data_IF_313579624816
#
_entry.id   IF_313579624816
#
_cell.length_a   1.000
_cell.length_b   1.000
_cell.length_c   1.000
_cell.angle_alpha   90.00
_cell.angle_beta   90.00
_cell.angle_gamma   90.00
#
_symmetry.space_group_name_H-M   'P 1'
#
loop_
_entity.id
_entity.type
_entity.pdbx_description
1 polymer ?
#
# COMPACT_ATOMS: atom_id res chain seq x y z
N UNK A 1 -1.18 3.06 -17.25
CA UNK A 1 -2.47 3.78 -16.47
C UNK A 1 -3.58 3.15 -16.78
N UNK A 2 -4.53 3.24 -16.35
CA UNK A 2 -5.76 2.76 -17.36
C UNK A 2 -6.57 4.11 -18.20
N UNK A 3 -6.74 3.47 -19.19
CA UNK A 3 -7.02 4.39 -20.07
C UNK A 3 -8.34 4.92 -19.89
N UNK A 4 -8.57 6.21 -19.89
CA UNK A 4 -9.89 6.48 -19.22
C UNK A 4 -9.78 8.79 -19.24
N UNK A 5 -10.95 9.31 -19.38
CA UNK A 5 -10.90 10.70 -19.22
C UNK A 5 -9.89 11.52 -18.28
N UNK A 6 -9.63 10.97 -17.15
CA UNK A 6 -8.63 11.60 -16.00
C UNK A 6 -7.15 11.10 -17.01
N UNK A 7 -6.81 10.30 -17.13
CA UNK A 7 -5.75 9.90 -17.73
C UNK A 7 -5.64 10.90 -18.99
N UNK A 8 -6.49 11.19 -20.05
CA UNK A 8 -6.46 12.16 -21.00
C UNK A 8 -5.81 13.21 -20.43
N UNK A 9 -6.71 13.71 -19.18
CA UNK A 9 -6.09 15.13 -18.23
C UNK A 9 -5.04 14.87 -18.04
N UNK A 10 -4.21 14.39 -17.30
CA UNK A 10 -3.29 13.99 -16.81
C UNK A 10 -1.88 13.92 -18.09
N UNK A 11 -2.14 13.67 -19.18
CA UNK A 11 -1.15 13.90 -19.80
C UNK A 11 -1.12 14.91 -20.49
N UNK A 12 -2.55 16.16 -20.64
CA UNK A 12 -2.61 16.89 -21.36
C UNK A 12 -1.81 18.37 -20.55
N UNK A 13 -2.06 18.09 -19.11
CA UNK A 13 -1.78 19.15 -18.11
C UNK A 13 -0.38 18.93 -17.88
N UNK A 14 0.59 19.66 -18.03
CA UNK A 14 1.93 20.32 -17.54
C UNK A 14 2.16 19.97 -16.54
N UNK A 15 1.69 20.27 -15.27
CA UNK A 15 1.77 20.93 -13.82
C UNK A 15 1.98 19.38 -13.65
N UNK A 16 0.68 18.35 -14.01
CA UNK A 16 -0.01 17.20 -13.14
C UNK A 16 1.42 16.18 -13.80
N UNK A 17 1.84 16.48 -14.82
CA UNK A 17 3.28 15.92 -15.50
C UNK A 17 4.15 15.84 -14.74
N UNK A 18 5.10 17.07 -14.25
CA UNK A 18 5.89 17.28 -14.06
C UNK A 18 5.68 17.08 -12.17
N UNK A 19 4.68 16.99 -11.52
CA UNK A 19 4.01 16.23 -10.37
C UNK A 19 4.68 14.89 -10.74
N UNK A 20 4.13 14.46 -11.34
CA UNK A 20 4.46 12.63 -12.39
C UNK A 20 5.66 12.59 -12.21
N UNK A 21 6.92 13.43 -12.79
CA UNK A 21 8.21 13.73 -13.08
C UNK A 21 9.18 13.89 -11.80
N UNK A 22 8.35 14.84 -11.09
CA UNK A 22 9.39 15.20 -9.68
C UNK A 22 9.18 14.48 -8.54
N UNK A 23 7.96 13.35 -8.63
CA UNK A 23 7.63 12.55 -7.77
C UNK A 23 8.65 11.11 -8.19
N UNK A 24 8.26 11.02 -9.60
CA UNK A 24 9.15 9.62 -10.11
C UNK A 24 10.92 10.23 -10.07
N UNK A 25 11.41 11.10 -10.25
CA UNK A 25 12.75 11.48 -9.50
C UNK A 25 13.11 10.95 -8.29
N UNK A 26 12.21 11.52 -7.87
CA UNK A 26 12.64 11.11 -6.02
C UNK A 26 12.45 9.68 -5.62
N UNK A 27 11.73 9.18 -6.23
CA UNK A 27 11.61 7.40 -5.88
C UNK A 27 11.10 6.71 -6.74
N UNK A 28 11.54 6.86 -8.35
CA UNK A 28 10.84 6.32 -9.63
C UNK A 28 12.25 4.87 -10.03
N UNK A 29 13.49 4.82 -8.59
CA UNK A 29 14.04 3.78 -8.96
C UNK A 29 13.17 2.29 -7.76
N UNK A 30 12.58 2.78 -7.32
CA UNK A 30 11.28 1.97 -6.31
C UNK A 30 10.15 1.67 -7.55
N UNK A 31 10.02 0.72 -7.85
CA UNK A 31 9.18 0.14 -8.44
C UNK A 31 7.77 0.07 -7.34
N UNK A 32 8.19 -0.22 -6.27
CA UNK A 32 6.33 -0.59 -5.43
C UNK A 32 6.10 0.84 -5.15
N UNK A 33 6.52 2.16 -6.18
CA UNK A 33 6.03 3.14 -5.26
C UNK A 33 5.64 3.90 -6.95
N UNK A 34 5.80 3.04 -8.15
CA UNK A 34 4.79 3.49 -9.23
C UNK A 34 3.54 3.62 -9.06
N UNK A 35 2.94 2.80 -8.47
CA UNK A 35 1.25 2.98 -8.01
C UNK A 35 0.73 4.39 -7.47
N UNK A 36 1.71 4.56 -6.64
CA UNK A 36 1.55 5.74 -5.59
C UNK A 36 1.96 6.71 -6.49
N UNK A 37 2.60 7.13 -7.19
CA UNK A 37 2.98 8.05 -8.22
C UNK A 37 1.40 8.35 -9.18
N UNK A 38 1.53 7.39 -9.65
CA UNK A 38 0.04 7.22 -10.76
C UNK A 38 -1.15 7.47 -10.23
N UNK A 39 -1.38 7.04 -8.77
CA UNK A 39 -2.44 7.75 -7.87
C UNK A 39 -2.41 8.75 -7.73
N UNK A 40 -1.15 9.31 -7.25
CA UNK A 40 -1.52 11.22 -7.04
C UNK A 40 -1.57 11.85 -7.96
N UNK A 41 -1.33 11.09 -8.99
CA UNK A 41 -1.52 11.92 -10.61
C UNK A 41 -3.07 12.36 -11.22
N UNK A 42 -3.48 10.99 -10.96
CA UNK A 42 -5.25 10.50 -11.24
C UNK A 42 -5.73 11.53 -10.07
N UNK A 43 -5.72 11.39 -9.13
CA UNK A 43 -5.92 12.22 -8.08
C UNK A 43 -6.43 13.83 -8.51
N UNK A 44 -5.29 14.22 -8.58
CA UNK A 44 -5.14 15.47 -8.75
C UNK A 44 -6.00 15.59 -10.81
N UNK A 45 -5.83 14.37 -11.56
CA UNK A 45 -6.38 14.54 -12.56
C UNK A 45 -7.96 15.14 -13.01
N UNK A 46 -8.28 13.87 -11.86
CA UNK A 46 -10.10 13.96 -11.37
C UNK A 46 -10.42 15.35 -11.31
N UNK A 47 -9.49 16.23 -9.92
CA UNK A 47 -9.83 17.48 -9.42
C UNK A 47 -9.79 18.35 -11.05
N UNK A 48 -8.92 18.48 -11.73
CA UNK A 48 -8.93 19.64 -12.72
C UNK A 48 -10.07 18.45 -13.79
N UNK A 49 -10.43 17.81 -13.74
CA UNK A 49 -11.64 17.63 -14.57
C UNK A 49 -12.80 18.04 -14.05
N UNK A 50 -13.17 17.26 -12.63
CA UNK A 50 -14.50 18.33 -12.15
C UNK A 50 -14.47 19.70 -12.17
N UNK A 51 -13.15 20.52 -11.84
CA UNK A 51 -13.09 21.46 -11.62
C UNK A 51 -13.45 22.46 -13.15
N UNK A 52 -13.24 21.74 -13.98
CA UNK A 52 -13.49 22.30 -15.43
C UNK A 52 -15.01 22.35 -15.54
N UNK A 53 -15.95 21.36 -14.68
CA UNK A 53 -17.47 21.08 -15.13
C UNK A 53 -18.05 22.41 -14.41
N UNK A 54 -17.31 22.93 -12.87
CA UNK A 54 -18.33 23.88 -12.31
C UNK A 54 -17.36 24.53 -12.25
N UNK A 55 -16.37 25.25 -12.75
CA UNK A 55 -15.89 26.40 -12.52
C UNK A 55 -15.14 26.98 -13.79
N UNK A 56 -14.55 28.27 -13.67
CA UNK A 56 -13.40 28.53 -15.03
C UNK A 56 -12.18 28.28 -15.12
N UNK A 57 -11.94 27.39 -14.06
CA UNK A 57 -10.56 26.66 -14.26
C UNK A 57 -10.17 25.59 -15.49
N UNK A 58 -8.91 25.94 -16.29
CA UNK A 58 -9.12 25.17 -17.16
C UNK A 58 -7.73 24.05 -17.36
N UNK A 59 -6.62 24.84 -16.00
CA UNK A 59 -5.47 24.01 -16.14
C UNK A 59 -4.95 24.33 -14.80
N UNK A 60 -4.15 23.37 -14.41
CA UNK A 60 -3.63 23.79 -12.84
C UNK A 60 -2.90 24.76 -12.58
N UNK A 61 -2.56 25.65 -13.50
CA UNK A 61 -2.16 26.58 -13.05
C UNK A 61 -3.47 27.88 -12.77
N UNK A 62 -4.42 27.93 -14.06
CA UNK A 62 -5.23 28.73 -12.95
C UNK A 62 -5.67 28.25 -11.48
N UNK A 63 -5.31 27.33 -10.95
CA UNK A 63 -5.87 27.06 -9.56
C UNK A 63 -4.78 27.05 -8.37
N UNK A 64 -4.18 28.13 -9.03
CA UNK A 64 -2.48 28.19 -8.23
C UNK A 64 -2.33 29.93 -8.66
N UNK A 65 -3.77 30.77 -9.30
CA UNK A 65 -4.16 31.79 -9.26
C UNK A 65 -4.42 32.41 -7.49
N UNK A 66 -4.23 33.35 -6.97
CA UNK A 66 -5.16 33.82 -5.47
C UNK A 66 -6.21 34.29 -5.51
N UNK A 67 -6.63 34.79 -6.77
CA UNK A 67 -8.23 35.24 -7.11
C UNK A 67 -9.41 33.98 -7.28
N UNK A 68 -9.06 32.77 -7.63
CA UNK A 68 -9.13 31.46 -8.06
C UNK A 68 -9.59 30.56 -7.07
N UNK A 69 -9.40 30.86 -5.85
CA UNK A 69 -9.48 30.46 -4.54
C UNK A 69 -10.16 29.38 -4.03
N UNK A 70 -11.88 30.70 -4.05
CA UNK A 70 -12.58 29.72 -3.83
C UNK A 70 -13.20 28.86 -5.00
N UNK A 71 -12.53 28.97 -5.94
CA UNK A 71 -13.06 28.06 -7.19
C UNK A 71 -12.46 26.85 -6.93
N UNK A 72 -11.30 27.20 -6.25
CA UNK A 72 -10.42 25.22 -5.85
C UNK A 72 -10.66 25.03 -4.85
N UNK A 73 -11.60 25.08 -3.91
CA UNK A 73 -12.02 25.00 -2.91
C UNK A 73 -13.50 24.38 -3.41
N UNK A 74 -14.32 24.90 -4.30
CA UNK A 74 -15.48 24.40 -4.62
C UNK A 74 -15.05 22.84 -5.28
N UNK A 75 -14.51 22.62 -6.17
CA UNK A 75 -14.03 21.92 -6.82
C UNK A 75 -13.34 20.44 -5.83
N UNK A 76 -12.53 21.32 -4.65
CA UNK A 76 -12.08 19.78 -3.81
C UNK A 76 -13.22 19.35 -3.27
N UNK A 77 -14.64 20.33 -2.91
CA UNK A 77 -15.45 19.91 -1.82
C UNK A 77 -16.75 18.69 -2.49
N UNK A 78 -16.47 19.29 -4.18
CA UNK A 78 -16.80 18.22 -5.15
C UNK A 78 -16.42 16.86 -5.45
N UNK A 79 -15.00 16.93 -5.58
CA UNK A 79 -14.20 15.84 -5.56
C UNK A 79 -14.76 14.82 -4.79
N UNK A 80 -14.59 15.22 -3.32
CA UNK A 80 -14.33 14.86 -2.42
C UNK A 80 -15.72 13.99 -1.75
N UNK A 81 -16.77 14.78 -2.24
CA UNK A 81 -18.31 14.40 -1.85
C UNK A 81 -18.63 15.19 -1.00
N UNK A 82 -18.26 16.42 -0.55
CA UNK A 82 -18.64 16.99 0.57
C UNK A 82 -20.20 17.15 0.36
N UNK A 83 -20.72 16.83 1.44
CA UNK A 83 -22.36 17.11 2.13
C UNK A 83 -22.35 18.81 2.94
N UNK A 84 -23.32 19.79 2.34
CA UNK A 84 -22.97 20.68 2.98
C UNK A 84 -24.56 20.43 3.95
N UNK A 85 -25.13 19.71 4.19
CA UNK A 85 -25.90 19.91 5.19
C UNK A 85 -25.76 18.85 6.41
N UNK A 86 -24.53 18.34 6.38
CA UNK A 86 -24.20 17.52 6.93
C UNK A 86 -22.29 17.96 7.62
N UNK A 87 -22.23 19.20 7.64
CA UNK A 87 -20.60 19.92 6.63
C UNK A 87 -19.56 18.66 7.05
N UNK A 88 -19.58 17.70 5.76
CA UNK A 88 -18.90 16.10 6.22
C UNK A 88 -18.62 15.67 4.49
N UNK A 89 -17.68 15.25 4.30
CA UNK A 89 -16.79 14.42 3.39
C UNK A 89 -17.46 13.14 3.29
N UNK A 90 -17.55 12.26 2.29
CA UNK A 90 -17.80 11.36 1.28
C UNK A 90 -16.60 10.56 1.60
N UNK A 91 -15.32 11.37 0.98
CA UNK A 91 -13.81 10.66 1.01
C UNK A 91 -13.13 11.93 1.38
N UNK A 92 -12.56 11.63 3.02
CA UNK A 92 -12.33 13.13 3.71
C UNK A 92 -10.91 12.98 3.71
N UNK A 93 -10.25 11.34 3.20
CA UNK A 93 -8.64 11.51 2.95
C UNK A 93 -8.19 11.88 1.01
N UNK A 94 -9.20 12.27 0.60
CA UNK A 94 -9.00 12.61 -0.73
C UNK A 94 -8.91 14.07 -0.32
N UNK A 95 -9.51 14.57 0.15
CA UNK A 95 -9.79 16.00 0.36
C UNK A 95 -8.14 16.82 1.06
N UNK A 96 -8.00 15.97 1.71
CA UNK A 96 -6.51 16.13 2.64
C UNK A 96 -5.59 15.62 2.11
N UNK A 97 -5.24 14.86 0.81
CA UNK A 97 -4.29 14.58 -0.27
C UNK A 97 -4.42 15.65 -1.21
N UNK A 98 -5.35 16.39 -1.68
CA UNK A 98 -5.30 16.93 -2.83
C UNK A 98 -4.64 18.78 -2.00
N UNK A 99 -4.77 18.75 -1.03
CA UNK A 99 -4.52 20.15 -0.14
C UNK A 99 -2.94 19.74 -0.80
N UNK A 100 -2.34 18.73 -0.14
CA UNK A 100 -0.99 18.28 -0.13
C UNK A 100 -0.57 18.55 -1.44
N UNK A 101 -1.06 17.91 -2.47
CA UNK A 101 -1.03 17.83 -3.97
C UNK A 101 -0.81 19.29 -4.93
N UNK A 102 -1.66 20.15 -4.10
CA UNK A 102 -2.38 21.36 -4.57
C UNK A 102 -0.56 22.34 -4.21
N UNK A 103 -0.15 22.16 -2.77
CA UNK A 103 0.56 23.17 -2.02
C UNK A 103 2.31 22.78 -3.25
N UNK A 104 1.85 21.10 -3.47
CA UNK A 104 3.02 21.15 -4.35
C UNK A 104 3.27 21.79 -5.91
N UNK A 105 2.17 21.40 -5.95
CA UNK A 105 1.66 22.20 -7.58
C UNK A 105 2.36 23.35 -7.59
N UNK A 106 2.05 24.07 -6.32
CA UNK A 106 2.33 25.78 -6.49
C UNK A 106 3.82 26.20 -6.63
N UNK A 107 4.94 24.81 -5.46
CA UNK A 107 6.11 25.00 -5.62
C UNK A 107 6.47 24.81 -7.23
N UNK A 108 5.76 23.77 -7.96
CA UNK A 108 6.60 23.75 -9.41
C UNK A 108 5.85 25.05 -10.20
N UNK A 109 4.35 25.88 -10.33
CA UNK A 109 4.09 26.51 -10.91
C UNK A 109 5.34 27.22 -10.45
N UNK A 110 5.49 27.99 -9.42
CA UNK A 110 6.50 29.55 -9.09
C UNK A 110 8.14 28.40 -9.69
N UNK A 111 8.34 27.43 -9.50
CA UNK A 111 9.37 27.31 -10.31
C UNK A 111 9.62 27.66 -11.59
N UNK A 112 8.51 27.04 -12.18
CA UNK A 112 8.79 27.31 -13.80
C UNK A 112 8.32 29.09 -14.31
N UNK A 113 7.46 29.63 -13.62
CA UNK A 113 7.83 31.06 -13.51
C UNK A 113 8.85 31.52 -13.81
N UNK A 114 9.83 31.16 -12.62
CA UNK A 114 11.12 32.07 -12.11
C UNK A 114 12.01 31.21 -13.46
N UNK A 115 11.87 30.47 -13.99
CA UNK A 115 12.92 29.56 -14.97
C UNK A 115 12.53 30.72 -16.06
N UNK A 116 11.36 30.38 -16.49
CA UNK A 116 11.04 31.53 -17.71
C UNK A 116 10.66 32.98 -17.43
N UNK A 117 11.54 33.97 -16.23
CA UNK A 117 11.13 35.17 -16.10
C UNK A 117 10.12 35.82 -15.79
N UNK A 118 8.64 35.14 -15.51
CA UNK A 118 7.35 35.96 -15.65
C UNK A 118 7.34 35.63 -13.89
N UNK A 119 7.73 36.67 -13.63
CA UNK A 119 7.88 37.39 -12.07
C UNK A 119 6.15 37.31 -11.73
N UNK A 120 5.56 37.84 -12.18
CA UNK A 120 3.75 37.95 -11.74
C UNK A 120 3.38 35.98 -11.58
N UNK A 121 3.52 35.25 -12.48
CA UNK A 121 3.23 34.12 -12.00
C UNK A 121 3.72 33.62 -11.00
N UNK A 122 5.23 33.93 -10.56
CA UNK A 122 5.67 33.14 -9.21
C UNK A 122 5.24 34.16 -8.25
N UNK A 123 4.64 35.28 -7.96
CA UNK A 123 4.23 35.78 -6.97
C UNK A 123 2.80 35.53 -6.70
N UNK A 124 1.85 35.45 -7.65
CA UNK A 124 0.70 34.66 -7.67
C UNK A 124 1.09 33.25 -6.64
N UNK A 125 1.82 31.98 -6.62
CA UNK A 125 1.84 31.07 -6.58
C UNK A 125 2.82 31.17 -5.14
N UNK A 126 3.71 32.11 -4.89
CA UNK A 126 3.66 32.64 -3.91
C UNK A 126 2.42 33.17 -2.71
N UNK A 127 1.27 33.89 -3.53
CA UNK A 127 0.25 34.26 -2.60
C UNK A 127 -0.57 33.17 -2.42
N UNK A 128 -0.76 32.47 -3.23
CA UNK A 128 -1.77 31.33 -3.43
C UNK A 128 -0.91 30.85 -1.96
N UNK A 129 0.15 30.01 -2.01
CA UNK A 129 0.72 28.90 -0.72
C UNK A 129 0.51 29.88 0.35
N UNK A 130 0.55 31.60 0.48
CA UNK A 130 0.34 31.93 2.45
C UNK A 130 -1.47 31.95 2.25
N UNK A 131 -1.72 32.08 1.38
CA UNK A 131 -3.75 31.93 1.31
C UNK A 131 -3.95 30.69 1.76
N UNK A 132 -3.53 29.52 1.11
CA UNK A 132 -3.15 28.07 1.58
C UNK A 132 -2.98 27.56 2.71
N UNK A 133 -1.53 28.39 3.43
CA UNK A 133 -1.59 27.50 4.51
C UNK A 133 -2.50 27.84 5.74
N UNK A 134 -2.71 29.94 5.29
CA UNK A 134 -3.62 30.36 6.81
C UNK A 134 -4.91 29.66 6.56
N UNK A 135 -5.59 29.45 5.03
CA UNK A 135 -7.33 29.15 5.08
C UNK A 135 -7.67 27.79 4.86
N UNK A 136 -6.63 26.80 4.41
CA UNK A 136 -7.31 25.60 3.86
C UNK A 136 -7.84 25.01 5.03
N UNK A 137 -7.07 25.18 6.16
CA UNK A 137 -7.81 24.27 7.65
C UNK A 137 -9.12 24.96 7.98
N UNK A 138 -9.27 25.89 7.52
CA UNK A 138 -11.19 26.34 7.90
C UNK A 138 -12.14 25.71 6.43
N UNK A 139 -11.78 25.93 5.25
CA UNK A 139 -12.84 24.87 4.31
C UNK A 139 -12.46 23.89 4.27
N UNK A 140 -11.37 23.18 4.37
CA UNK A 140 -11.48 21.75 4.36
C UNK A 140 -11.01 20.88 5.67
N UNK A 141 -9.75 21.10 6.14
CA UNK A 141 -9.15 20.26 6.67
C UNK A 141 -10.01 19.90 8.33
N UNK A 142 -10.59 21.07 8.53
CA UNK A 142 -11.77 20.86 9.98
C UNK A 142 -12.56 19.90 9.84
N UNK A 143 -13.27 20.10 9.11
CA UNK A 143 -14.58 19.28 8.65
C UNK A 143 -13.86 17.61 8.36
N UNK A 144 -12.79 17.40 7.29
CA UNK A 144 -12.43 15.97 6.78
C UNK A 144 -11.62 15.17 7.81
N UNK A 145 -11.08 15.87 9.06
CA UNK A 145 -10.06 15.65 9.99
C UNK A 145 -11.36 14.92 11.21
N UNK A 146 -11.99 15.50 11.11
CA UNK A 146 -13.34 15.51 12.69
C UNK A 146 -14.06 14.24 12.13
N UNK A 147 -14.33 14.30 10.92
CA UNK A 147 -14.92 12.81 10.19
C UNK A 147 -13.90 11.61 10.22
N UNK A 148 -12.95 11.99 10.04
CA UNK A 148 -11.40 10.55 10.02
C UNK A 148 -11.25 10.11 12.13
N UNK A 149 -11.67 11.17 12.30
CA UNK A 149 -11.10 11.19 14.02
C UNK A 149 -12.63 10.19 14.15
N UNK A 150 -14.12 10.36 14.29
CA UNK A 150 -14.89 9.94 14.66
C UNK A 150 -15.33 8.82 13.97
N UNK A 151 -15.13 8.82 12.88
CA UNK A 151 -15.08 6.81 11.90
C UNK A 151 -14.23 6.26 13.01
N UNK A 152 -12.85 6.45 12.97
CA UNK A 152 -11.71 5.95 14.09
C UNK A 152 -12.21 5.66 15.31
N UNK A 153 -12.96 6.66 16.15
CA UNK A 153 -13.13 6.51 17.41
C UNK A 153 -14.40 5.20 17.65
N UNK A 154 -15.66 5.59 16.44
CA UNK A 154 -16.80 4.69 16.40
C UNK A 154 -16.19 3.33 15.99
N UNK A 155 -15.13 3.47 14.82
CA UNK A 155 -15.20 1.60 15.09
C UNK A 155 -14.47 1.32 16.03
N UNK A 156 -15.56 -0.17 16.24
CA UNK A 156 -15.01 -1.28 17.34
C UNK A 156 -13.65 -1.61 17.01
N UNK A 157 -12.97 -1.40 18.51
CA UNK A 157 -11.89 -2.20 18.26
C UNK A 157 -11.60 -4.10 18.23
N UNK A 158 -12.55 -4.58 17.40
CA UNK A 158 -12.32 -5.80 17.22
C UNK A 158 -11.08 -6.46 16.94
N UNK A 159 -10.75 -6.91 18.01
CA UNK A 159 -9.39 -7.74 18.07
C UNK A 159 -10.15 -9.28 17.70
N UNK A 160 -9.30 -10.19 16.42
CA UNK A 160 -10.12 -11.44 16.04
C UNK A 160 -10.22 -12.29 17.16
N UNK A 161 -11.08 -13.19 17.03
CA UNK A 161 -11.09 -14.26 18.17
C UNK A 161 -10.49 -14.97 17.71
N UNK A 162 -9.54 -15.99 18.61
CA UNK A 162 -8.04 -16.87 18.99
C UNK A 162 -8.99 -18.31 17.45
N UNK A 163 -10.09 -18.60 18.29
CA UNK A 163 -10.49 -19.62 17.16
C UNK A 163 -10.85 -19.22 15.85
N UNK A 164 -11.27 -17.90 15.14
CA UNK A 164 -11.46 -17.73 14.00
C UNK A 164 -9.96 -17.50 13.13
N UNK A 165 -9.15 -17.01 14.18
CA UNK A 165 -7.56 -16.90 13.71
C UNK A 165 -7.41 -18.33 13.24
N UNK A 166 -7.07 -19.72 14.26
CA UNK A 166 -7.18 -20.84 14.17
C UNK A 166 -8.18 -21.64 12.32
N UNK A 167 -9.16 -21.48 12.50
CA UNK A 167 -9.62 -21.88 11.23
C UNK A 167 -9.35 -21.17 9.59
N UNK A 168 -8.87 -19.71 9.94
CA UNK A 168 -7.92 -19.66 8.58
C UNK A 168 -6.55 -20.04 8.93
N UNK A 169 -6.09 -20.21 9.54
CA UNK A 169 -4.74 -21.31 9.59
C UNK A 169 -5.03 -22.27 9.03
N UNK A 170 -6.28 -23.68 9.35
CA UNK A 170 -6.10 -24.58 8.87
C UNK A 170 -6.77 -24.60 7.46
N UNK A 171 -7.33 -23.68 7.17
CA UNK A 171 -7.75 -23.30 5.84
C UNK A 171 -6.95 -23.09 4.92
N UNK A 172 -5.99 -22.28 5.20
CA UNK A 172 -4.71 -22.00 4.54
C UNK A 172 -3.94 -23.33 4.02
N UNK A 173 -3.74 -23.87 5.48
CA UNK A 173 -3.01 -25.19 5.31
C UNK A 173 -3.84 -26.31 4.33
N UNK A 174 -4.61 -26.36 4.28
CA UNK A 174 -5.85 -27.31 3.01
C UNK A 174 -5.59 -26.54 1.80
N UNK A 175 -5.40 -25.40 1.81
CA UNK A 175 -5.47 -24.93 0.23
C UNK A 175 -4.33 -24.97 0.02
N UNK A 176 -3.09 -24.89 0.69
CA UNK A 176 -1.65 -24.61 0.47
C UNK A 176 -1.24 -25.99 -0.17
N UNK A 177 -1.45 -27.25 0.69
CA UNK A 177 -1.47 -28.84 -0.15
C UNK A 177 -2.60 -28.80 -1.52
N UNK A 178 -3.40 -28.63 -1.62
CA UNK A 178 -3.99 -28.79 -2.92
C UNK A 178 -3.84 -27.64 -3.86
N UNK A 179 -3.85 -26.93 -3.68
CA UNK A 179 -2.83 -26.06 -4.51
C UNK A 179 -1.35 -26.25 -5.07
N UNK A 180 -0.67 -26.40 -4.35
CA UNK A 180 0.46 -27.32 -4.38
C UNK A 180 0.76 -28.50 -5.35
N UNK A 181 -0.17 -29.22 -5.32
CA UNK A 181 -0.33 -30.86 -6.33
C UNK A 181 -0.99 -29.81 -7.47
N UNK A 182 -1.67 -28.84 -7.97
CA UNK A 182 -2.71 -28.71 -9.14
C UNK A 182 -1.11 -27.72 -9.51
N UNK A 183 -0.37 -27.07 -9.26
CA UNK A 183 0.50 -26.22 -9.77
C UNK A 183 1.12 -27.31 -10.26
N UNK A 184 1.62 -28.36 -9.73
CA UNK A 184 2.88 -29.26 -9.90
C UNK A 184 2.27 -30.24 -11.11
N UNK A 185 0.84 -30.40 -11.18
CA UNK A 185 0.23 -31.16 -12.06
C UNK A 185 -0.42 -30.31 -13.63
N UNK A 186 -0.54 -29.36 -12.67
CA UNK A 186 -0.78 -28.07 -14.51
C UNK A 186 -0.51 -26.95 -14.08
N UNK A 187 0.24 -26.43 -14.75
CA UNK A 187 1.03 -25.19 -14.53
C UNK A 187 -0.23 -24.14 -15.19
N UNK A 188 -0.42 -23.04 -14.62
CA UNK A 188 -1.02 -21.99 -15.40
C UNK A 188 -0.86 -21.05 -14.27
N UNK A 189 -1.22 -19.76 -15.42
CA UNK A 189 -1.26 -18.50 -14.38
C UNK A 189 -2.32 -18.88 -13.54
N UNK A 190 -3.26 -19.55 -13.19
CA UNK A 190 -4.41 -19.79 -11.98
C UNK A 190 -4.01 -20.48 -11.13
N UNK A 191 -3.42 -21.27 -11.67
CA UNK A 191 -3.03 -22.10 -10.27
C UNK A 191 -1.36 -21.43 -9.52
N UNK A 192 -0.83 -20.79 -10.24
CA UNK A 192 0.39 -20.05 -9.78
C UNK A 192 -0.16 -19.01 -9.17
N UNK A 193 -1.06 -18.00 -9.30
CA UNK A 193 -1.90 -17.21 -8.42
C UNK A 193 -2.35 -17.74 -7.49
N UNK A 194 -3.07 -18.55 -7.55
CA UNK A 194 -3.68 -19.10 -6.62
C UNK A 194 -2.67 -19.71 -5.29
N UNK A 195 -1.80 -20.79 -5.54
CA UNK A 195 -0.76 -20.77 -4.55
C UNK A 195 0.20 -19.89 -4.46
N UNK A 196 0.81 -18.44 -5.00
CA UNK A 196 1.16 -17.25 -4.80
C UNK A 196 0.65 -16.42 -3.79
N UNK A 197 -0.93 -16.61 -3.86
CA UNK A 197 -1.83 -15.65 -2.59
C UNK A 197 -1.99 -16.66 -1.60
N UNK A 198 -1.55 -18.03 -1.23
CA UNK A 198 -1.96 -18.56 0.06
C UNK A 198 -1.08 -18.79 0.12
N UNK A 199 0.37 -18.91 0.04
CA UNK A 199 1.86 -18.82 0.18
C UNK A 199 1.73 -17.19 0.84
N UNK A 200 1.24 -16.43 0.08
CA UNK A 200 1.96 -14.86 0.80
C UNK A 200 0.98 -14.81 2.09
N UNK A 201 -0.34 -15.19 2.13
CA UNK A 201 -1.20 -15.12 2.92
C UNK A 201 -0.41 -16.04 4.14
N UNK A 202 -0.11 -16.83 4.33
CA UNK A 202 0.53 -17.92 5.39
C UNK A 202 2.14 -17.02 5.62
N UNK A 203 2.75 -16.61 4.94
CA UNK A 203 3.92 -15.94 5.21
C UNK A 203 3.76 -14.82 6.10
N UNK A 204 2.46 -14.39 5.94
CA UNK A 204 1.92 -13.11 6.74
C UNK A 204 1.68 -13.26 7.81
N UNK A 205 0.79 -14.24 8.26
CA UNK A 205 0.09 -14.97 9.40
C UNK A 205 1.28 -15.41 10.22
N UNK A 206 2.11 -16.31 9.78
CA UNK A 206 2.88 -16.73 10.95
C UNK A 206 3.87 -15.87 11.30
N UNK A 207 4.85 -14.98 10.55
CA UNK A 207 5.67 -13.99 10.95
C UNK A 207 4.72 -12.63 11.89
N UNK A 208 3.32 -12.79 11.75
CA UNK A 208 2.16 -11.35 11.79
C UNK A 208 3.05 -10.01 11.49
N UNK A 209 3.81 -9.82 10.23
CA UNK A 209 4.84 -8.70 10.00
C UNK A 209 3.23 -7.66 8.53
N UNK A 210 4.02 -6.86 8.58
CA UNK A 210 3.06 -5.79 7.71
C UNK A 210 3.14 -6.39 6.57
N UNK A 211 1.75 -6.87 5.45
CA UNK A 211 1.22 -7.53 4.77
C UNK A 211 2.32 -6.60 3.70
N UNK A 212 2.00 -5.63 3.34
CA UNK A 212 3.07 -4.74 2.22
C UNK A 212 4.42 -5.23 2.57
N UNK A 213 5.20 -5.17 3.25
CA UNK A 213 6.54 -5.98 3.74
C UNK A 213 7.09 -6.93 2.96
N UNK A 214 5.75 -7.62 3.60
CA UNK A 214 6.39 -9.36 2.51
C UNK A 214 5.88 -9.67 0.91
N UNK A 215 4.77 -8.77 0.72
CA UNK A 215 4.12 -8.36 -0.64
C UNK A 215 5.42 -8.04 -1.38
N UNK A 216 6.46 -7.18 -0.66
CA UNK A 216 7.37 -6.57 -1.46
C UNK A 216 8.69 -7.38 -1.40
N UNK A 217 8.51 -8.57 -1.29
CA UNK A 217 9.72 -9.40 -0.92
C UNK A 217 10.18 -9.85 -2.76
N UNK A 218 11.58 -8.97 -2.66
CA UNK A 218 12.57 -9.55 -3.46
C UNK A 218 12.69 -11.18 -3.63
N UNK A 219 12.56 -11.62 -5.45
CA UNK A 219 13.00 -12.72 -5.75
C UNK A 219 14.50 -12.79 -4.87
N UNK A 220 15.10 -11.90 -5.26
CA UNK A 220 16.78 -12.42 -5.24
C UNK A 220 17.24 -11.71 -3.57
N UNK A 221 15.98 -11.43 -2.58
CA UNK A 221 16.20 -11.89 -1.47
C UNK A 221 15.90 -13.49 -1.10
N UNK A 222 15.05 -14.17 -1.87
CA UNK A 222 14.29 -15.21 -1.38
C UNK A 222 15.29 -16.48 -1.59
N UNK A 223 16.31 -15.67 -2.96
CA UNK A 223 17.57 -16.64 -3.69
C UNK A 223 18.83 -16.48 -2.77
N UNK A 224 19.27 -15.33 -2.32
CA UNK A 224 19.68 -15.23 -1.29
C UNK A 224 20.05 -15.49 0.50
N UNK A 225 18.52 -16.17 0.17
CA UNK A 225 18.51 -16.66 2.25
C UNK A 225 19.55 -17.26 2.46
N UNK A 226 19.63 -17.44 3.55
CA UNK A 226 20.92 -18.32 4.19
C UNK A 226 20.11 -19.55 4.61
N UNK A 227 20.64 -20.86 3.66
CA UNK A 227 20.71 -22.08 4.09
C UNK A 227 21.61 -22.75 4.89
N UNK A 228 22.58 -22.14 5.30
CA UNK A 228 23.58 -22.68 5.85
C UNK A 228 23.69 -23.22 7.68
N UNK A 229 23.87 -23.88 7.71
CA UNK A 229 23.81 -24.59 9.41
C UNK A 229 24.13 -23.19 10.24
N UNK A 230 23.54 -23.44 11.14
CA UNK A 230 23.80 -22.71 12.02
C UNK A 230 24.95 -22.68 12.69
N UNK A 231 25.82 -21.58 12.87
CA UNK A 231 27.27 -21.27 13.17
C UNK A 231 27.57 -21.73 14.73
N UNK A 232 28.24 -22.73 15.00
CA UNK A 232 28.51 -23.26 16.41
C UNK A 232 28.90 -22.23 17.53
N UNK A 233 29.56 -20.96 17.41
CA UNK A 233 29.40 -20.03 18.44
C UNK A 233 28.09 -19.27 18.60
N UNK A 234 27.19 -19.30 17.67
CA UNK A 234 25.73 -18.34 17.65
C UNK A 234 24.98 -19.53 18.48
N UNK A 235 25.56 -20.51 17.92
CA UNK A 235 24.34 -21.99 18.63
C UNK A 235 24.82 -21.84 20.23
N UNK A 236 26.17 -21.35 20.58
CA UNK A 236 26.10 -21.46 21.96
C UNK A 236 25.20 -20.46 22.90
N UNK A 237 24.93 -19.48 22.06
CA UNK A 237 24.18 -17.88 23.00
C UNK A 237 22.15 -18.38 22.93
N UNK A 238 22.34 -19.82 22.25
CA UNK A 238 21.11 -19.37 21.76
C UNK A 238 20.76 -21.14 23.26
N UNK A 239 19.79 -20.35 23.62
CA UNK A 239 18.43 -21.83 24.53
C UNK A 239 18.21 -22.92 23.37
N UNK A 240 17.96 -24.01 23.89
CA UNK A 240 17.54 -25.34 23.23
C UNK A 240 16.74 -25.31 22.44
N UNK A 241 15.38 -24.51 22.87
CA UNK A 241 14.38 -24.44 22.05
C UNK A 241 14.74 -23.43 20.71
N UNK A 242 15.34 -22.28 20.95
CA UNK A 242 15.79 -21.55 20.02
C UNK A 242 16.75 -22.34 18.90
N UNK A 243 17.71 -23.16 19.43
CA UNK A 243 17.99 -23.73 18.41
C UNK A 243 17.55 -24.68 17.86
N UNK A 244 16.15 -25.09 18.08
CA UNK A 244 15.64 -26.07 17.40
C UNK A 244 14.46 -25.52 16.46
N UNK A 245 14.45 -24.00 16.90
CA UNK A 245 13.45 -22.89 16.02
C UNK A 245 14.20 -22.76 14.96
N UNK A 246 16.00 -22.31 14.97
CA UNK A 246 16.74 -21.95 13.95
C UNK A 246 17.10 -23.29 12.82
N UNK A 247 17.28 -24.31 13.54
CA UNK A 247 17.30 -25.59 12.69
C UNK A 247 15.87 -26.02 11.53
N UNK A 248 14.92 -25.51 12.46
CA UNK A 248 13.47 -25.61 11.77
C UNK A 248 12.77 -24.64 10.43
N UNK A 249 13.26 -23.60 10.50
CA UNK A 249 12.43 -22.23 9.94
C UNK A 249 13.73 -21.80 9.35
N UNK A 250 13.46 -21.12 8.20
CA UNK A 250 14.66 -20.63 7.10
C UNK A 250 14.09 -19.01 7.59
N UNK A 251 15.25 -18.49 7.36
CA UNK A 251 14.97 -17.13 7.28
C UNK A 251 15.64 -16.10 5.92
N UNK A 252 14.31 -15.47 5.88
CA UNK A 252 15.05 -14.31 4.53
C UNK A 252 14.92 -13.22 5.36
N UNK A 253 15.91 -12.49 4.52
CA UNK A 253 16.11 -10.68 5.28
C UNK A 253 15.45 -10.12 3.88
N UNK A 254 13.81 -9.40 4.43
CA UNK A 254 13.52 -7.84 3.39
C UNK A 254 14.05 -6.87 4.11
N UNK A 255 13.29 -6.00 2.76
CA UNK A 255 14.03 -4.08 3.18
C UNK A 255 12.52 -4.10 3.60
N UNK A 256 12.79 -3.60 5.03
CA UNK A 256 11.69 -2.34 5.75
C UNK A 256 11.88 -1.14 5.26
N UNK A 257 10.53 -0.46 6.25
CA UNK A 257 10.77 1.29 6.08
C UNK A 257 12.24 1.64 6.53
N UNK A 258 12.86 2.71 5.72
CA UNK A 258 13.54 3.16 6.09
C UNK A 258 14.89 1.81 6.04
N UNK A 259 15.02 1.45 5.67
CA UNK A 259 15.87 0.59 4.76
C UNK A 259 16.79 -0.60 5.81
N UNK A 260 15.80 -0.35 6.69
CA UNK A 260 15.87 -1.23 8.13
C UNK A 260 15.70 -2.88 7.27
N UNK A 261 16.64 -3.87 7.94
CA UNK A 261 16.73 -4.99 7.87
C UNK A 261 15.38 -5.68 8.48
N UNK A 262 14.72 -6.59 7.81
CA UNK A 262 13.54 -7.67 8.81
C UNK A 262 13.44 -8.80 8.50
N UNK A 263 13.73 -9.70 9.59
CA UNK A 263 13.70 -11.11 9.38
C UNK A 263 12.40 -11.24 9.02
N UNK A 264 12.24 -13.00 7.94
CA UNK A 264 10.94 -13.29 7.91
C UNK A 264 11.36 -14.87 7.73
N UNK A 265 10.59 -15.24 8.68
CA UNK A 265 10.70 -16.79 8.99
C UNK A 265 9.59 -17.52 8.13
N UNK A 266 9.70 -18.95 7.62
CA UNK A 266 9.33 -19.43 6.82
C UNK A 266 9.60 -20.96 7.17
N UNK A 267 8.03 -21.56 7.15
CA UNK A 267 8.15 -23.11 7.23
C UNK A 267 8.76 -23.97 6.20
N UNK A 268 8.77 -25.04 6.76
CA UNK A 268 9.43 -25.92 5.04
C UNK A 268 8.01 -26.13 4.15
N UNK A 269 7.47 -25.92 4.47
CA UNK A 269 6.07 -26.01 3.04
C UNK A 269 5.71 -24.74 2.52
N UNK A 270 6.08 -23.79 3.63
CA UNK A 270 6.49 -22.07 2.95
C UNK A 270 7.15 -22.42 2.17
N UNK A 271 8.75 -22.85 2.28
CA UNK A 271 9.56 -22.96 1.14
C UNK A 271 9.71 -23.74 0.13
N UNK A 272 8.86 -24.66 -0.14
CA UNK A 272 8.88 -26.04 -0.86
C UNK A 272 7.68 -25.60 -2.17
N UNK A 273 7.20 -24.38 -1.52
CA UNK A 273 5.74 -24.14 -2.27
C UNK A 273 6.62 -22.71 -2.85
N UNK A 274 7.43 -21.89 -2.20
CA UNK A 274 8.30 -20.82 -2.51
C UNK A 274 9.20 -21.27 -4.17
N UNK A 275 9.52 -22.20 -3.74
CA UNK A 275 10.62 -23.20 -5.06
C UNK A 275 9.91 -23.30 -6.18
N UNK A 276 8.81 -23.82 -5.96
CA UNK A 276 7.92 -24.18 -6.75
C UNK A 276 7.09 -23.29 -7.45
N UNK A 277 7.41 -21.97 -6.90
CA UNK A 277 6.48 -20.55 -7.42
C UNK A 277 7.60 -20.00 -8.11
N UNK A 278 9.03 -20.23 -7.95
CA UNK A 278 10.24 -19.63 -8.55
C UNK A 278 10.46 -20.66 -9.98
N UNK A 279 10.41 -22.00 -10.28
CA UNK A 279 10.68 -22.96 -10.79
C UNK A 279 9.23 -22.28 -12.00
N UNK A 280 8.11 -22.39 -12.10
CA UNK A 280 7.06 -22.50 -12.42
C UNK A 280 6.97 -20.68 -13.45
N UNK A 281 7.16 -20.01 -12.19
CA UNK A 281 6.74 -17.95 -12.66
C UNK A 281 7.17 -18.34 -14.62
N UNK A 282 7.90 -18.44 -15.29
CA UNK A 282 8.27 -17.95 -16.23
C UNK A 282 6.66 -18.73 -17.13
N UNK A 283 6.79 -19.74 -17.19
CA UNK A 283 5.66 -20.77 -17.50
C UNK A 283 4.45 -20.72 -17.41
N UNK A 284 3.92 -19.97 -16.37
CA UNK A 284 3.11 -19.79 -15.51
C UNK A 284 2.77 -17.89 -16.41
N UNK A 285 3.49 -17.23 -17.28
CA UNK A 285 3.52 -16.13 -17.62
C UNK A 285 3.57 -14.82 -16.70
N UNK A 286 4.44 -15.28 -15.83
CA UNK A 286 5.56 -13.92 -15.14
C UNK A 286 6.41 -13.63 -15.67
N UNK A 287 6.45 -12.07 -15.76
CA UNK A 287 7.44 -11.46 -16.34
C UNK A 287 8.99 -11.75 -16.22
N UNK A 288 9.94 -12.00 -16.49
CA UNK A 288 11.22 -12.47 -16.46
C UNK A 288 11.71 -11.04 -15.45
N UNK A 289 11.77 -10.02 -16.24
CA UNK A 289 11.94 -8.82 -15.11
C UNK A 289 11.02 -7.98 -13.77
N UNK A 290 10.30 -9.15 -13.71
CA UNK A 290 9.35 -8.48 -12.28
C UNK A 290 9.92 -9.27 -10.86
N UNK A 291 10.62 -8.14 -10.03
CA UNK A 291 11.51 -8.44 -9.27
C UNK A 291 10.85 -9.20 -8.22
N UNK A 292 9.55 -9.28 -8.14
CA UNK A 292 8.82 -9.70 -6.90
C UNK A 292 9.28 -11.61 -6.60
N UNK A 293 8.88 -11.80 -5.31
CA UNK A 293 8.58 -12.98 -5.04
C UNK A 293 7.05 -13.55 -5.48
N UNK A 294 6.57 -12.94 -5.01
CA UNK A 294 4.84 -13.23 -5.20
C UNK A 294 4.59 -12.63 -6.10
N UNK A 295 4.94 -12.28 -7.48
CA UNK A 295 4.37 -11.46 -8.29
C UNK A 295 3.59 -11.85 -9.11
N UNK A 296 2.74 -11.17 -10.21
CA UNK A 296 1.83 -11.40 -10.98
C UNK A 296 2.07 -11.77 -11.82
N UNK A 297 1.01 -12.46 -13.09
CA UNK A 297 1.24 -13.16 -13.99
C UNK A 297 0.91 -11.71 -14.95
N UNK A 298 1.59 -11.39 -16.06
CA UNK A 298 1.17 -10.50 -16.40
C UNK A 298 1.79 -8.49 -16.25
N UNK A 299 1.40 -8.22 -15.40
CA UNK A 299 1.46 -6.99 -14.70
C UNK A 299 3.23 -6.47 -13.85
N UNK A 300 4.07 -5.97 -14.21
CA UNK A 300 5.35 -5.94 -13.34
C UNK A 300 4.82 -5.61 -11.83
N UNK A 301 3.82 -6.13 -11.07
CA UNK A 301 3.66 -6.07 -9.84
C UNK A 301 3.52 -7.37 -9.06
N UNK A 302 3.37 -7.20 -7.62
CA UNK A 302 2.99 -8.40 -6.79
C UNK A 302 1.35 -8.48 -6.54
N UNK A 303 1.45 -9.24 -5.77
CA UNK A 303 0.39 -9.69 -5.24
C UNK A 303 -0.19 -8.89 -3.95
N UNK A 304 -1.06 -8.33 -3.60
CA UNK A 304 -1.43 -7.59 -2.39
C UNK A 304 -1.94 -8.36 -1.27
N UNK A 305 -1.21 -8.69 -0.20
CA UNK A 305 -1.17 -9.49 0.82
C UNK A 305 -2.43 -9.17 1.43
N UNK A 306 -3.08 -7.73 1.72
CA UNK A 306 -4.19 -7.25 2.73
C UNK A 306 -5.60 -8.08 1.41
N UNK A 307 -4.99 -7.95 0.09
CA UNK A 307 -6.33 -8.55 -0.55
C UNK A 307 -6.15 -10.21 -0.34
N UNK A 308 -5.36 -10.36 -0.22
CA UNK A 308 -5.35 -12.14 -0.15
C UNK A 308 -5.43 -12.91 1.16
N UNK A 309 -5.50 -11.64 2.19
CA UNK A 309 -5.79 -12.48 3.75
C UNK A 309 -7.62 -12.14 3.42
N UNK A 310 -7.75 -11.33 3.04
CA UNK A 310 -9.22 -10.60 3.17
C UNK A 310 -10.28 -11.83 2.12
N UNK A 311 -9.59 -12.28 0.99
CA UNK A 311 -10.23 -13.37 0.11
C UNK A 311 -10.33 -14.74 0.89
N UNK A 312 -9.20 -15.07 1.74
CA UNK A 312 -8.80 -16.25 2.56
C UNK A 312 -10.02 -15.98 3.68
N UNK A 313 -10.22 -15.35 4.30
CA UNK A 313 -10.79 -15.16 5.72
C UNK A 313 -12.29 -14.95 4.91
N UNK A 314 -13.33 -14.65 3.96
CA UNK A 314 -14.35 -14.81 3.35
C UNK A 314 -14.46 -16.16 2.91
N UNK A 315 -13.57 -16.84 2.04
CA UNK A 315 -13.01 -18.07 1.81
C UNK A 315 -13.90 -19.31 3.25
N UNK A 316 -13.16 -18.86 4.22
CA UNK A 316 -13.33 -19.74 5.50
C UNK A 316 -14.77 -19.71 6.21
N UNK A 317 -15.79 -19.04 5.78
CA UNK A 317 -17.16 -19.35 6.40
C UNK A 317 -17.07 -18.56 7.69
N UNK A 318 -15.64 -18.00 8.28
CA UNK A 318 -15.95 -16.98 9.69
C UNK A 318 -17.11 -15.81 9.58
N UNK A 319 -17.95 -16.12 10.72
CA UNK A 319 -18.87 -15.12 11.00
C UNK A 319 -18.77 -13.30 10.76
N UNK A 320 -17.30 -13.08 10.68
CA UNK A 320 -16.78 -11.75 10.84
C UNK A 320 -15.31 -11.71 9.92
N UNK A 321 -15.76 -11.40 8.71
CA UNK A 321 -14.15 -12.07 7.63
C UNK A 321 -13.27 -10.04 8.36
N UNK A 322 -13.94 -9.45 8.34
CA UNK A 322 -13.71 -8.03 8.14
C UNK A 322 -12.74 -7.51 9.43
N UNK A 323 -12.72 -8.70 10.71
CA UNK A 323 -12.01 -8.72 12.00
C UNK A 323 -10.44 -9.34 11.84
N UNK A 324 -10.43 -10.28 10.49
CA UNK A 324 -9.09 -10.84 9.96
C UNK A 324 -8.21 -10.04 8.61
N UNK A 325 -8.02 -8.91 9.44
CA UNK A 325 -7.17 -8.13 8.73
C UNK A 325 -5.65 -8.35 8.57
N UNK A 326 -4.83 -7.89 8.52
CA UNK A 326 -3.20 -7.97 8.86
C UNK A 326 -2.76 -6.93 9.93
N UNK A 327 -3.45 -6.03 10.24
CA UNK A 327 -3.48 -5.01 11.06
C UNK A 327 -4.51 -5.53 12.22
N UNK A 328 -5.28 -6.10 12.03
CA UNK A 328 -6.01 -6.59 13.58
C UNK A 328 -5.07 -7.49 13.80
N UNK A 329 -5.09 -8.82 12.66
CA UNK A 329 -3.55 -9.30 13.76
C UNK A 329 -2.81 -9.51 14.35
N UNK A 330 -2.16 -8.21 13.10
CA UNK A 330 -0.94 -7.27 14.54
C UNK A 330 -1.52 -7.15 15.61
N UNK A 331 -2.45 -6.34 15.97
CA UNK A 331 -2.91 -5.84 17.08
C UNK A 331 -3.50 -7.41 18.19
N UNK A 332 -4.23 -8.26 17.79
CA UNK A 332 -4.32 -9.49 18.16
C UNK A 332 -2.61 -9.98 18.94
N UNK A 333 -1.94 -10.24 18.15
CA UNK A 333 -0.65 -10.67 19.40
C UNK A 333 -0.19 -9.98 20.13
N UNK A 334 0.26 -8.80 19.87
CA UNK A 334 0.45 -7.26 20.59
C UNK A 334 -0.31 -7.39 22.22
N UNK A 335 -1.73 -7.75 22.15
CA UNK A 335 -2.37 -7.62 23.16
C UNK A 335 -2.65 -8.89 23.66
N UNK A 336 -1.98 -10.27 22.71
CA UNK A 336 -1.87 -11.53 23.40
C UNK A 336 -0.48 -12.02 24.57
N UNK A 337 0.54 -11.09 23.36
CA UNK A 337 1.61 -11.52 24.02
C UNK A 337 2.22 -10.47 25.63
N UNK A 338 0.80 -8.93 25.68
CA UNK A 338 1.38 -8.27 26.76
C UNK A 338 0.14 -8.78 27.77
N UNK A 339 -0.84 -9.96 27.48
CA UNK A 339 -1.52 -10.06 28.73
C UNK A 339 -0.56 -11.91 29.21
N UNK A 340 0.21 -12.47 28.11
CA UNK A 340 1.32 -13.49 28.56
C UNK A 340 2.42 -12.96 29.35
N UNK A 341 3.13 -11.87 29.36
CA UNK A 341 3.69 -11.16 30.32
C UNK A 341 2.98 -10.54 31.14
N UNK A 342 2.08 -10.34 32.03
CA UNK A 342 1.09 -9.68 32.73
C UNK A 342 0.72 -10.66 33.73
N UNK A 343 0.37 -12.33 33.09
CA UNK A 343 0.01 -13.83 34.09
C UNK A 343 1.09 -14.33 33.89
N UNK A 344 2.77 -13.99 34.03
CA UNK A 344 4.03 -14.41 34.29
C UNK A 344 4.49 -13.77 35.74
N UNK A 345 3.58 -13.18 36.49
CA UNK A 345 4.14 -12.57 37.57
C UNK A 345 2.90 -13.51 39.11
#
# INVERSE_FOLDING_TARGET
>A
MNYDEVSCVVHTDRCIMQLGEHMFNRMGSDVTKHDYIRQKMREVGRLLLEARKITPLRTMVDFIIPTNFKHVIAAVKVVSGYDEKKNSYRIPSLALKLGHSLNKISSIVESNAMMYGDHEHAECARDFRKIHQARWNEYIYAGAITKLKEAKWNTPQSIPFTQDVKVLHTHLEKKHNELLSKLRSCPSADSYAALAKVTLSQVILFNRRREGEVSRMLLSAFKSRDSSELHEDIAICLSEFERKLCLHFSRVEIRGKRGRKVPVLLKPSMVSAMELLVETRELCGVPAENPFMFARCGPMSAYRGGECINKAACECGIKNPEALSSTRLRKHIATMSKSLKTCSI
#
